data_IF_329522561258
#
_entry.id   IF_329522561258
#
_cell.length_a   1.000
_cell.length_b   1.000
_cell.length_c   1.000
_cell.angle_alpha   90.00
_cell.angle_beta   90.00
_cell.angle_gamma   90.00
#
_symmetry.space_group_name_H-M   'P 1'
#
loop_
_entity.id
_entity.type
_entity.pdbx_description
1 polymer ?
#
# COMPACT_ATOMS: atom_id res chain seq x y z
N UNK A 1 -11.50 -6.41 19.83
CA UNK A 1 -10.06 -6.85 20.87
C UNK A 1 -10.46 -8.33 21.22
N UNK A 2 -9.39 -8.84 20.50
CA UNK A 2 -9.53 -10.35 20.73
C UNK A 2 -8.44 -11.10 21.68
N UNK A 3 -9.29 -11.50 22.75
CA UNK A 3 -9.22 -11.86 23.86
C UNK A 3 -8.55 -13.59 23.99
N UNK A 4 -7.25 -14.72 23.97
CA UNK A 4 -7.00 -15.50 24.10
C UNK A 4 -7.20 -16.41 25.46
N UNK A 5 -7.73 -17.23 26.28
CA UNK A 5 -7.65 -17.61 27.27
C UNK A 5 -7.44 -18.99 27.67
N UNK A 6 -6.59 -19.67 28.95
CA UNK A 6 -5.97 -20.98 28.41
C UNK A 6 -5.26 -21.59 28.03
N UNK A 7 -4.77 -20.86 27.14
CA UNK A 7 -3.27 -21.08 26.29
C UNK A 7 -2.74 -22.10 27.16
N UNK A 8 -1.83 -23.00 26.45
CA UNK A 8 -0.86 -23.76 27.39
C UNK A 8 0.34 -22.74 27.39
N UNK A 9 1.15 -23.52 28.32
CA UNK A 9 2.20 -22.39 28.87
C UNK A 9 3.52 -23.37 28.26
N UNK A 10 3.40 -23.98 27.76
CA UNK A 10 4.76 -25.13 27.59
C UNK A 10 5.59 -24.60 25.84
N UNK A 11 4.22 -24.64 25.22
CA UNK A 11 5.01 -24.33 23.81
C UNK A 11 5.74 -23.07 23.18
N UNK A 12 6.28 -22.60 22.74
CA UNK A 12 6.90 -22.05 21.97
C UNK A 12 5.65 -21.45 20.82
N UNK A 13 4.95 -19.87 20.99
CA UNK A 13 4.07 -19.27 20.31
C UNK A 13 4.31 -18.50 19.23
N UNK A 14 3.68 -17.83 18.43
CA UNK A 14 4.22 -16.54 17.57
C UNK A 14 2.65 -16.19 17.16
N UNK A 15 2.58 -15.20 17.58
CA UNK A 15 1.49 -14.19 17.60
C UNK A 15 1.21 -13.48 16.03
N UNK A 16 0.28 -13.87 15.20
CA UNK A 16 0.34 -13.05 13.96
C UNK A 16 -1.30 -12.60 13.96
N UNK A 17 -1.08 -11.59 12.68
CA UNK A 17 -2.74 -10.80 12.54
C UNK A 17 -2.53 -11.20 10.98
N UNK A 18 -3.70 -11.96 10.92
CA UNK A 18 -4.57 -11.78 9.58
C UNK A 18 -5.21 -10.79 9.04
N UNK A 19 -5.09 -10.14 8.14
CA UNK A 19 -5.62 -8.83 7.78
C UNK A 19 -6.41 -8.89 6.47
N UNK A 20 -7.57 -7.68 6.03
CA UNK A 20 -7.60 -7.60 4.85
C UNK A 20 -6.45 -7.33 4.09
N UNK A 21 -6.70 -7.73 2.34
CA UNK A 21 -5.59 -7.65 0.91
C UNK A 21 -5.74 -5.99 1.45
N UNK A 22 -4.95 -5.36 0.95
CA UNK A 22 -4.63 -4.07 1.09
C UNK A 22 -4.32 -3.04 2.16
N UNK A 23 -4.01 -4.40 3.27
CA UNK A 23 -4.17 -3.19 4.80
C UNK A 23 -2.52 -3.57 5.08
N UNK A 24 -1.98 -2.50 5.57
CA UNK A 24 -0.94 -2.78 6.17
C UNK A 24 -0.35 -2.12 7.81
N UNK A 25 -0.25 -3.48 8.35
CA UNK A 25 -0.59 -3.81 9.91
C UNK A 25 0.43 -4.05 10.27
N UNK A 26 0.87 -3.12 11.69
CA UNK A 26 1.89 -3.52 12.35
C UNK A 26 2.21 -3.02 13.69
N UNK A 27 2.74 -3.93 14.52
CA UNK A 27 2.50 -4.03 15.84
C UNK A 27 3.59 -2.76 16.50
N UNK A 28 2.08 -1.89 16.85
CA UNK A 28 2.85 -0.66 17.77
C UNK A 28 3.57 -0.73 19.51
N UNK A 29 2.85 -1.71 19.84
CA UNK A 29 3.08 -1.66 21.37
C UNK A 29 3.37 -3.08 21.31
N UNK A 30 4.22 -3.87 22.55
CA UNK A 30 3.88 -5.41 22.89
C UNK A 30 4.90 -5.51 24.13
N UNK A 31 4.46 -6.21 25.48
CA UNK A 31 5.29 -6.25 26.11
C UNK A 31 6.13 -7.33 26.38
N UNK A 32 6.34 -8.33 25.15
CA UNK A 32 7.18 -9.65 24.65
C UNK A 32 7.32 -9.46 23.57
N UNK A 33 8.47 -10.44 22.80
CA UNK A 33 8.41 -10.98 21.44
C UNK A 33 7.38 -11.05 20.75
N UNK A 34 6.60 -10.76 20.31
CA UNK A 34 5.52 -12.01 19.40
C UNK A 34 5.76 -13.08 18.73
N UNK A 35 7.43 -13.28 17.89
CA UNK A 35 7.88 -14.42 17.37
C UNK A 35 8.25 -15.30 18.16
N UNK A 36 8.45 -14.98 19.60
CA UNK A 36 8.96 -16.80 20.44
C UNK A 36 8.13 -16.03 21.99
N UNK A 37 6.77 -15.76 21.74
CA UNK A 37 6.16 -16.47 23.10
C UNK A 37 5.97 -17.50 23.75
N UNK A 38 6.72 -18.04 24.78
CA UNK A 38 6.87 -18.99 26.18
C UNK A 38 6.46 -18.51 27.22
N UNK A 39 5.08 -19.09 27.16
CA UNK A 39 3.94 -18.30 28.40
C UNK A 39 4.39 -18.74 29.79
N UNK A 40 5.56 -19.91 29.56
CA UNK A 40 6.09 -20.82 31.17
C UNK A 40 7.26 -19.39 31.57
N UNK A 41 7.49 -18.41 30.46
CA UNK A 41 8.46 -17.49 31.11
C UNK A 41 8.18 -16.10 31.49
N UNK A 42 6.82 -15.67 31.52
CA UNK A 42 6.40 -14.90 31.23
C UNK A 42 5.38 -14.86 32.71
N UNK A 43 5.38 -13.85 33.52
CA UNK A 43 4.24 -13.70 34.73
C UNK A 43 3.30 -13.13 34.85
N UNK A 44 2.99 -12.44 33.38
CA UNK A 44 2.09 -11.16 33.09
C UNK A 44 1.08 -11.64 31.71
N UNK A 45 0.10 -11.24 31.74
CA UNK A 45 -0.57 -11.60 30.72
C UNK A 45 0.35 -10.87 29.12
N UNK A 46 0.42 -11.51 27.80
CA UNK A 46 0.74 -10.86 26.78
C UNK A 46 0.08 -10.15 26.17
N UNK A 47 0.28 -8.69 25.92
CA UNK A 47 -0.27 -7.61 25.17
C UNK A 47 0.17 -7.16 24.36
N UNK A 48 -0.37 -7.36 23.36
CA UNK A 48 0.16 -6.21 21.87
C UNK A 48 -0.86 -5.86 21.04
N UNK A 49 -0.72 -4.58 20.76
CA UNK A 49 -1.49 -3.49 19.79
C UNK A 49 -0.66 -3.99 18.75
N UNK A 50 -1.78 -3.18 17.76
CA UNK A 50 -1.28 -3.26 16.70
C UNK A 50 -2.06 -2.38 15.91
N UNK A 51 -1.48 -1.57 14.68
CA UNK A 51 -1.98 -0.04 14.35
C UNK A 51 -2.38 -0.66 12.53
N UNK A 52 -3.22 -0.34 12.01
CA UNK A 52 -3.33 -0.25 10.67
C UNK A 52 -2.74 1.09 9.78
N UNK A 53 -0.92 1.30 10.01
CA UNK A 53 -0.61 2.11 9.57
C UNK A 53 -1.01 2.91 8.06
N UNK A 54 -1.60 1.84 7.20
CA UNK A 54 -1.45 2.29 5.93
C UNK A 54 -2.50 1.41 5.00
N UNK A 55 -3.67 2.39 3.97
CA UNK A 55 -3.86 1.19 2.94
C UNK A 55 -3.00 1.03 1.53
N UNK A 56 -3.14 0.46 0.98
CA UNK A 56 -2.57 0.04 -0.47
C UNK A 56 -2.95 0.67 -1.25
N UNK A 57 -2.83 1.57 -2.00
CA UNK A 57 -3.14 2.00 -3.35
C UNK A 57 -2.41 1.01 -4.76
N UNK A 58 -3.00 0.22 -5.33
CA UNK A 58 -2.37 -0.79 -6.02
C UNK A 58 -2.98 0.05 -7.64
N UNK A 59 -1.59 -1.14 -8.55
CA UNK A 59 -2.50 -0.75 -9.51
C UNK A 59 -1.50 -1.40 -11.14
N UNK A 60 -1.77 -1.24 -12.10
CA UNK A 60 -1.15 -1.82 -13.50
C UNK A 60 -1.02 -0.68 -14.13
N UNK A 61 0.24 -0.95 -14.82
CA UNK A 61 0.65 0.46 -15.55
C UNK A 61 1.30 -0.75 -17.37
N UNK A 62 0.36 -0.13 -18.16
CA UNK A 62 1.29 -0.52 -19.69
C UNK A 62 1.28 0.31 -20.46
N UNK A 63 2.14 0.58 -21.49
CA UNK A 63 2.34 1.26 -22.62
C UNK A 63 1.82 0.79 -23.37
N UNK A 64 0.89 2.25 -24.19
CA UNK A 64 0.25 1.83 -25.27
C UNK A 64 0.30 1.49 -27.14
N UNK A 65 1.54 1.65 -26.94
CA UNK A 65 2.51 1.56 -27.56
C UNK A 65 3.05 -0.21 -28.36
N UNK A 66 3.49 -0.49 -26.98
CA UNK A 66 4.45 -1.99 -26.48
C UNK A 66 3.60 -2.80 -26.35
N UNK A 67 2.33 -2.32 -25.69
CA UNK A 67 1.28 -2.91 -25.33
C UNK A 67 1.95 -4.05 -23.77
N UNK A 68 3.61 -3.44 -23.56
CA UNK A 68 4.55 -3.77 -22.30
C UNK A 68 4.14 -3.11 -21.01
N UNK A 69 4.62 -3.45 -20.21
CA UNK A 69 4.98 -2.74 -18.85
C UNK A 69 6.03 -1.97 -18.93
N UNK A 70 6.12 -0.49 -18.67
CA UNK A 70 7.01 0.28 -18.98
C UNK A 70 7.59 -0.01 -17.40
N UNK A 71 8.75 -0.89 -17.34
CA UNK A 71 9.53 -1.47 -16.35
C UNK A 71 10.90 -0.34 -15.86
N UNK A 72 10.26 0.01 -14.63
CA UNK A 72 11.39 1.11 -13.64
C UNK A 72 10.66 2.86 -14.19
N UNK A 73 9.37 2.73 -14.89
CA UNK A 73 8.47 4.06 -14.85
C UNK A 73 8.25 4.39 -13.23
N UNK A 74 8.25 5.31 -12.88
CA UNK A 74 8.32 6.27 -11.38
C UNK A 74 7.03 7.03 -11.52
N UNK A 75 6.58 7.05 -10.08
CA UNK A 75 4.97 7.45 -9.90
C UNK A 75 5.36 8.04 -8.64
N UNK A 76 4.73 9.21 -8.44
CA UNK A 76 4.97 9.94 -7.34
C UNK A 76 3.20 10.21 -6.91
N UNK A 77 2.96 9.99 -5.57
CA UNK A 77 1.23 10.33 -4.84
C UNK A 77 1.57 11.05 -3.65
N UNK A 78 0.90 12.47 -4.22
CA UNK A 78 0.66 13.24 -2.85
C UNK A 78 -0.30 14.06 -3.09
N UNK A 79 -0.38 15.37 -2.52
CA UNK A 79 -1.70 16.02 -2.18
C UNK A 79 -1.34 17.30 -2.73
N UNK A 80 -2.23 18.29 -2.73
CA UNK A 80 -2.02 19.75 -3.44
C UNK A 80 -1.15 20.71 -2.73
N UNK A 81 -0.65 20.47 -1.17
CA UNK A 81 -0.01 20.92 -0.41
C UNK A 81 1.32 20.64 -0.35
N UNK A 82 1.71 19.00 -0.86
CA UNK A 82 2.68 18.41 -0.97
C UNK A 82 2.54 17.26 -1.87
N UNK A 83 3.00 17.66 -3.25
CA UNK A 83 2.85 16.94 -4.47
C UNK A 83 3.40 15.73 -4.60
N UNK A 84 4.82 15.31 -3.01
CA UNK A 84 5.48 14.52 -3.51
C UNK A 84 5.18 13.88 -1.94
N UNK A 85 4.84 12.61 -1.65
CA UNK A 85 4.90 12.14 -0.15
C UNK A 85 5.40 10.83 -0.43
N UNK A 86 5.29 9.56 -1.56
CA UNK A 86 5.69 8.87 -1.20
C UNK A 86 5.91 8.71 -3.10
N UNK A 87 6.84 7.59 -3.39
CA UNK A 87 7.24 7.46 -4.74
C UNK A 87 7.64 5.91 -4.97
N UNK A 88 7.35 4.96 -5.85
CA UNK A 88 7.07 3.86 -6.14
C UNK A 88 7.41 3.47 -8.03
N UNK A 89 7.74 2.55 -8.05
CA UNK A 89 8.33 2.43 -9.37
C UNK A 89 7.69 0.93 -10.13
N UNK A 90 7.39 0.77 -11.67
CA UNK A 90 6.31 -0.08 -11.97
C UNK A 90 6.94 -1.44 -12.43
N UNK A 91 6.58 -2.55 -11.76
CA UNK A 91 7.36 -3.95 -11.96
C UNK A 91 7.13 -4.46 -13.55
N UNK A 92 8.12 -4.82 -13.70
CA UNK A 92 8.09 -5.70 -14.63
C UNK A 92 7.08 -6.46 -15.30
N UNK A 93 6.64 -7.31 -14.32
CA UNK A 93 5.65 -8.36 -14.70
C UNK A 93 4.34 -7.67 -14.24
N UNK A 94 3.54 -7.79 -15.20
CA UNK A 94 1.95 -6.99 -15.25
C UNK A 94 1.73 -6.20 -14.90
N UNK A 95 3.08 -4.89 -14.98
CA UNK A 95 3.12 -3.37 -15.02
C UNK A 95 2.64 -3.28 -13.57
N UNK A 96 2.85 -3.83 -12.19
CA UNK A 96 2.16 -3.86 -10.95
C UNK A 96 3.38 -2.70 -10.34
N UNK A 97 2.09 -1.58 -9.94
CA UNK A 97 2.96 -0.62 -8.43
C UNK A 97 1.95 -0.50 -7.15
N UNK A 98 2.75 -0.50 -6.22
CA UNK A 98 1.85 -0.30 -4.75
C UNK A 98 2.75 0.87 -4.10
N UNK A 99 1.76 1.98 -4.14
CA UNK A 99 1.98 3.13 -2.89
C UNK A 99 1.29 2.76 -1.72
N UNK A 100 2.24 3.46 -0.04
CA UNK A 100 1.10 3.49 1.04
C UNK A 100 0.30 4.66 0.93
N UNK A 101 -0.84 4.68 1.30
CA UNK A 101 -1.79 6.19 1.27
C UNK A 101 -2.48 5.56 2.98
N UNK A 102 -2.93 7.05 3.38
CA UNK A 102 -4.10 7.02 4.22
C UNK A 102 -5.65 7.50 3.69
N UNK A 103 -6.23 7.32 4.00
CA UNK A 103 -8.15 8.24 3.92
C UNK A 103 -7.59 9.13 3.12
N UNK A 104 -7.78 9.60 2.29
CA UNK A 104 -8.11 10.95 1.55
C UNK A 104 -8.15 11.18 0.03
N UNK A 105 -8.15 12.39 0.08
CA UNK A 105 -7.44 12.45 -2.03
C UNK A 105 -6.23 12.96 -1.95
N UNK A 106 -5.96 11.81 -3.09
CA UNK A 106 -4.22 11.79 -3.21
C UNK A 106 -4.26 12.14 -5.01
N UNK A 107 -3.17 12.80 -5.48
CA UNK A 107 -2.87 13.10 -6.95
C UNK A 107 -1.51 12.13 -7.42
N UNK A 108 -2.08 11.14 -8.18
CA UNK A 108 -1.10 10.43 -8.47
C UNK A 108 -0.42 11.27 -9.99
N UNK A 109 0.99 10.87 -10.06
CA UNK A 109 1.59 11.51 -10.75
C UNK A 109 2.68 10.75 -11.40
N UNK A 110 3.66 11.23 -12.82
CA UNK A 110 4.78 10.48 -12.70
C UNK A 110 5.78 11.50 -12.14
N UNK A 111 7.00 10.88 -11.55
CA UNK A 111 7.80 11.91 -11.17
C UNK A 111 8.85 12.13 -12.21
N UNK A 112 8.91 13.69 -11.82
CA UNK A 112 9.55 14.69 -12.63
C UNK A 112 11.00 14.26 -12.52
N UNK A 113 11.67 14.06 -13.81
CA UNK A 113 13.10 13.79 -14.69
C UNK A 113 12.61 12.63 -15.95
N UNK A 114 13.16 11.84 -15.98
CA UNK A 114 13.36 10.90 -17.17
C UNK A 114 11.82 10.28 -17.41
N UNK A 115 11.05 9.24 -16.26
CA UNK A 115 9.63 9.23 -16.59
C UNK A 115 9.02 10.41 -17.05
N UNK A 116 8.99 11.74 -16.36
CA UNK A 116 7.62 12.46 -16.94
C UNK A 116 8.39 13.50 -18.35
N UNK A 117 10.11 12.90 -18.83
CA UNK A 117 10.47 13.73 -19.73
C UNK A 117 10.08 12.15 -21.59
N UNK A 118 9.82 11.46 -20.72
CA UNK A 118 9.51 10.25 -21.98
C UNK A 118 8.10 9.43 -22.14
N UNK A 119 7.43 9.91 -20.94
CA UNK A 119 6.22 9.10 -20.73
C UNK A 119 5.11 10.42 -20.49
N UNK A 120 3.60 10.20 -20.73
CA UNK A 120 2.80 10.79 -20.52
C UNK A 120 1.69 9.81 -20.45
N UNK A 121 0.93 10.03 -19.16
CA UNK A 121 0.04 9.56 -18.90
C UNK A 121 -1.56 9.90 -19.70
N UNK A 122 -1.92 8.97 -20.68
CA UNK A 122 -2.80 9.21 -21.61
C UNK A 122 -4.17 8.18 -21.53
N UNK A 123 -4.39 7.58 -20.42
CA UNK A 123 -5.42 6.75 -19.68
C UNK A 123 -5.33 6.13 -18.27
N UNK A 124 -6.53 6.18 -17.90
CA UNK A 124 -6.25 5.90 -16.10
C UNK A 124 -8.22 5.34 -16.02
N UNK A 125 -8.16 4.08 -15.20
CA UNK A 125 -9.25 3.93 -14.89
C UNK A 125 -9.23 3.35 -13.61
N UNK A 126 -10.31 3.01 -12.30
CA UNK A 126 -10.32 3.17 -11.17
C UNK A 126 -9.91 4.31 -10.21
N UNK A 127 -10.08 5.48 -10.93
CA UNK A 127 -9.86 6.72 -10.76
C UNK A 127 -10.83 7.35 -10.23
N UNK A 128 -10.75 8.62 -9.61
CA UNK A 128 -12.04 9.69 -9.30
C UNK A 128 -11.93 10.65 -10.13
N UNK A 129 -11.27 10.90 -11.05
CA UNK A 129 -10.78 11.85 -12.11
C UNK A 129 -11.25 11.76 -13.50
N UNK A 130 -12.24 12.41 -14.85
CA UNK A 130 -12.05 11.80 -15.72
C UNK A 130 -10.96 11.84 -16.87
N UNK A 131 -10.72 10.78 -17.75
CA UNK A 131 -9.76 10.17 -18.06
C UNK A 131 -8.93 11.13 -19.25
N UNK A 132 -9.05 12.47 -19.60
CA UNK A 132 -9.09 13.33 -20.71
C UNK A 132 -8.65 14.93 -19.94
N UNK A 133 -8.61 15.12 -18.90
CA UNK A 133 -8.31 16.41 -18.29
C UNK A 133 -7.39 16.54 -16.78
N UNK A 134 -6.13 17.01 -17.04
CA UNK A 134 -5.82 17.14 -15.19
C UNK A 134 -5.36 16.14 -14.64
N UNK A 135 -4.68 16.35 -13.42
CA UNK A 135 -3.94 15.64 -12.25
C UNK A 135 -4.63 13.86 -12.44
N UNK A 136 -4.32 13.10 -12.39
CA UNK A 136 -5.13 11.89 -11.62
C UNK A 136 -5.39 11.67 -10.65
N UNK A 137 -6.44 12.12 -9.99
CA UNK A 137 -7.18 11.98 -8.62
C UNK A 137 -7.71 10.74 -7.88
N UNK A 138 -7.11 10.28 -7.14
CA UNK A 138 -7.83 8.89 -5.94
C UNK A 138 -8.17 9.57 -4.49
N UNK A 139 -8.92 8.98 -4.50
CA UNK A 139 -10.12 9.16 -3.58
C UNK A 139 -9.85 7.77 -2.95
N UNK A 140 -9.17 7.64 -1.29
CA UNK A 140 -9.33 6.01 -0.53
C UNK A 140 -10.35 6.74 0.16
N UNK A 141 -11.31 6.31 0.29
CA UNK A 141 -13.02 6.17 1.59
C UNK A 141 -13.46 4.95 1.53
N UNK A 142 -12.43 4.22 1.80
CA UNK A 142 -13.09 2.63 1.66
C UNK A 142 -11.61 1.96 2.56
N UNK A 143 -11.95 1.25 3.26
CA UNK A 143 -10.90 -0.22 3.36
C UNK A 143 -10.75 -1.32 2.76
N UNK A 144 -11.07 -1.10 1.70
CA UNK A 144 -11.30 -2.17 0.89
C UNK A 144 -9.49 -1.77 0.02
N UNK A 145 -8.76 -2.71 -0.91
CA UNK A 145 -8.02 -2.79 -1.99
C UNK A 145 -8.44 -0.89 -3.03
N UNK A 146 -7.77 -0.59 -3.42
CA UNK A 146 -8.17 0.14 -4.70
C UNK A 146 -6.67 -0.07 -5.57
N UNK A 147 -7.36 -0.63 -6.81
CA UNK A 147 -6.60 -1.09 -7.61
C UNK A 147 -6.70 0.03 -9.25
N UNK A 148 -6.19 0.80 -9.55
CA UNK A 148 -6.14 1.43 -10.77
C UNK A 148 -5.03 0.85 -12.25
N UNK A 149 -5.82 1.18 -13.25
CA UNK A 149 -5.13 0.77 -14.76
C UNK A 149 -4.45 2.24 -15.08
N UNK A 150 -3.48 1.94 -15.46
CA UNK A 150 -2.55 3.57 -15.97
C UNK A 150 -2.36 2.90 -17.39
N UNK A 151 -2.75 3.69 -18.53
CA UNK A 151 -1.95 3.94 -19.84
C UNK A 151 -0.64 5.48 -19.90
N UNK A 152 0.41 4.76 -20.48
CA UNK A 152 1.19 5.44 -20.68
C UNK A 152 1.34 5.55 -22.48
N UNK A 153 2.12 6.60 -22.77
CA UNK A 153 2.42 7.06 -24.39
C UNK A 153 4.29 7.47 -23.86
#
# INVERSE_FOLDING_TARGET
MAKFLDIPESPLLTLNMITPEGWLVEPVHSNCDLDNIHLKDIERTVIAEYELEYLLLEGHCFDMTTEQPPRGLQFTLGTKNQPVVVDTIVMANLGYFQLKANPGVWILKLRQGKSEDIYQIVGHEGTDSQSNLGDVIVVLNSFKSKILEIQNF
#
